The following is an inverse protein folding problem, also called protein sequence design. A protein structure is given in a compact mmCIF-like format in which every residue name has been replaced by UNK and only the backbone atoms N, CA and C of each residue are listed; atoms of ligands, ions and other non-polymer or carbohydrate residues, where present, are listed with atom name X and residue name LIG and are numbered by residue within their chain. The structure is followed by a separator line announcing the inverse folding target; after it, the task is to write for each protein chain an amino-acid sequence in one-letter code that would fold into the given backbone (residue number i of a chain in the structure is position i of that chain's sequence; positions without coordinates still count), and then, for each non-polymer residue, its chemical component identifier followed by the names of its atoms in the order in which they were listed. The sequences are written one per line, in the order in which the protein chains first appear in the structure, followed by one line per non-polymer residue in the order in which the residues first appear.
data_IF_283632371429
#
_entry.id   IF_283632371429
#
_cell.length_a   1.000
_cell.length_b   1.000
_cell.length_c   1.000
_cell.angle_alpha   90.00
_cell.angle_beta   90.00
_cell.angle_gamma   90.00
#
_symmetry.space_group_name_H-M   'P 1'
#
loop_
_entity.id
_entity.type
_entity.pdbx_description
1 polymer ?
#
# COMPACT_ATOMS: atom_id res chain seq x y z
N UNK A 1 -16.90 -1.69 -10.55
CA UNK A 1 -18.08 -1.00 -10.13
C UNK A 1 -17.59 0.45 -9.74
N UNK A 2 -18.93 0.74 -9.37
CA UNK A 2 -18.65 2.79 -9.19
C UNK A 2 -19.61 2.75 -7.96
N UNK A 3 -19.05 3.43 -6.68
CA UNK A 3 -19.74 4.06 -5.57
C UNK A 3 -20.82 5.30 -6.36
N UNK A 4 -21.85 4.99 -6.45
CA UNK A 4 -22.64 5.77 -7.04
C UNK A 4 -23.89 7.05 -5.89
N UNK A 5 -23.70 8.00 -5.86
CA UNK A 5 -24.54 8.83 -5.31
C UNK A 5 -24.39 9.08 -3.92
N UNK A 6 -23.38 8.39 -3.57
CA UNK A 6 -23.24 8.29 -1.77
C UNK A 6 -22.04 8.04 -1.73
N UNK A 7 -21.10 8.45 -0.45
CA UNK A 7 -20.05 7.87 0.28
C UNK A 7 -20.73 5.79 0.43
N UNK A 8 -19.74 4.76 0.30
CA UNK A 8 -20.71 3.56 0.18
C UNK A 8 -19.64 3.28 1.67
N UNK A 9 -20.22 2.67 2.37
CA UNK A 9 -19.34 1.76 3.47
C UNK A 9 -18.94 0.48 3.89
N UNK A 10 -17.75 0.37 3.80
CA UNK A 10 -17.77 -1.06 3.84
C UNK A 10 -17.45 -1.43 4.98
N UNK A 11 -17.55 -2.96 5.25
CA UNK A 11 -17.89 -3.75 6.38
C UNK A 11 -17.10 -4.96 6.43
N UNK A 12 -17.15 -5.80 7.45
CA UNK A 12 -15.88 -6.56 7.58
C UNK A 12 -17.11 -8.13 7.11
N UNK A 13 -18.25 -7.40 7.39
CA UNK A 13 -19.40 -9.08 7.08
C UNK A 13 -20.60 -8.18 6.23
N UNK A 14 -21.03 -9.33 5.48
CA UNK A 14 -22.64 -8.33 4.36
C UNK A 14 -23.75 -8.07 5.58
N UNK A 15 -23.34 -7.06 6.67
CA UNK A 15 -24.43 -6.69 7.43
C UNK A 15 -24.14 -5.05 8.04
N UNK A 16 -25.17 -4.74 8.39
CA UNK A 16 -25.02 -3.09 8.66
C UNK A 16 -24.93 -3.15 9.82
N UNK A 17 -24.42 -3.93 11.07
CA UNK A 17 -23.66 -4.17 12.17
C UNK A 17 -22.73 -4.64 12.26
N UNK A 18 -21.98 -4.90 10.83
CA UNK A 18 -20.48 -5.15 10.57
C UNK A 18 -19.53 -3.91 11.23
N UNK A 19 -18.30 -4.36 11.09
CA UNK A 19 -17.11 -3.45 12.20
C UNK A 19 -16.54 -2.91 10.59
N UNK A 20 -17.09 -0.78 10.84
CA UNK A 20 -16.29 -0.82 10.02
C UNK A 20 -15.00 -0.26 9.44
N UNK A 21 -14.76 -0.62 7.87
CA UNK A 21 -13.97 -0.86 7.49
C UNK A 21 -13.22 -0.09 6.77
N UNK A 22 -13.95 1.29 6.92
CA UNK A 22 -13.38 2.85 5.84
C UNK A 22 -14.56 2.68 4.64
N UNK A 23 -14.36 3.35 4.37
CA UNK A 23 -15.48 4.35 3.10
C UNK A 23 -14.97 4.04 1.36
N UNK A 24 -15.41 3.78 0.73
CA UNK A 24 -15.42 4.15 -0.63
C UNK A 24 -16.19 5.28 -1.10
N UNK A 25 -15.22 6.01 -1.20
CA UNK A 25 -15.87 8.01 -1.72
C UNK A 25 -16.68 7.75 -2.84
N UNK A 26 -17.74 8.60 -3.22
CA UNK A 26 -18.60 8.63 -4.35
C UNK A 26 -17.75 8.60 -5.80
N UNK A 27 -17.90 7.88 -6.89
CA UNK A 27 -17.01 8.36 -7.77
C UNK A 27 -16.17 7.50 -7.61
N UNK A 28 -16.01 7.04 -6.76
CA UNK A 28 -14.64 5.85 -6.36
C UNK A 28 -14.97 4.55 -7.09
N UNK A 29 -14.35 3.83 -8.15
CA UNK A 29 -14.14 2.50 -8.68
C UNK A 29 -13.73 1.69 -7.22
N UNK A 30 -14.83 0.51 -7.41
CA UNK A 30 -14.30 -0.57 -6.81
C UNK A 30 -13.98 -1.83 -7.59
N UNK A 31 -13.73 -2.80 -7.36
CA UNK A 31 -13.49 -4.24 -7.89
C UNK A 31 -14.14 -5.13 -7.09
N UNK A 32 -15.50 -6.04 -7.49
CA UNK A 32 -16.20 -6.29 -6.53
C UNK A 32 -16.13 -8.08 -7.25
N UNK A 33 -16.45 -8.90 -6.06
CA UNK A 33 -16.33 -10.41 -6.51
C UNK A 33 -17.76 -10.68 -6.71
N UNK A 34 -18.57 -10.60 -7.90
CA UNK A 34 -19.79 -10.59 -8.59
C UNK A 34 -20.84 -11.71 -7.61
N UNK A 35 -19.93 -13.45 -7.57
CA UNK A 35 -20.66 -14.53 -7.04
C UNK A 35 -20.96 -14.27 -5.74
N UNK A 36 -19.90 -13.13 -4.96
CA UNK A 36 -20.32 -13.34 -3.56
C UNK A 36 -21.90 -12.46 -3.19
N UNK A 37 -22.24 -12.49 -4.05
CA UNK A 37 -23.50 -11.52 -3.39
C UNK A 37 -24.66 -12.45 -2.72
N UNK A 38 -24.89 -11.69 -1.77
CA UNK A 38 -25.84 -11.52 -0.40
C UNK A 38 -26.56 -11.02 -0.19
N UNK A 39 -27.90 -11.83 0.02
CA UNK A 39 -28.98 -10.43 0.56
C UNK A 39 -29.07 -10.79 2.29
N UNK A 40 -28.82 -9.51 2.87
CA UNK A 40 -28.70 -9.16 4.38
C UNK A 40 -29.18 -7.68 4.64
N UNK A 41 -30.21 -7.68 5.38
CA UNK A 41 -30.50 -6.38 6.13
C UNK A 41 -31.17 -5.52 4.93
N UNK A 42 -32.20 -6.26 4.28
CA UNK A 42 -32.54 -5.16 3.38
C UNK A 42 -31.48 -4.99 1.98
N UNK A 43 -30.59 -5.31 2.13
CA UNK A 43 -29.29 -4.63 0.83
C UNK A 43 -28.62 -6.39 0.17
N UNK A 44 -28.37 -6.05 -1.06
CA UNK A 44 -27.72 -6.68 -1.78
C UNK A 44 -26.34 -6.72 -1.47
N UNK A 45 -25.62 -7.52 -0.82
CA UNK A 45 -24.22 -6.92 -0.55
C UNK A 45 -23.35 -7.57 -1.33
N UNK A 46 -22.42 -6.88 -1.56
CA UNK A 46 -21.04 -7.67 -2.50
C UNK A 46 -19.89 -7.57 -1.78
N UNK A 47 -18.74 -8.47 -1.97
CA UNK A 47 -17.71 -8.26 -1.16
C UNK A 47 -16.35 -8.21 -2.57
N UNK A 48 -15.35 -7.25 -1.76
CA UNK A 48 -14.15 -6.58 -2.71
C UNK A 48 -13.08 -6.79 -2.42
N UNK A 49 -12.09 -6.35 -2.27
CA UNK A 49 -10.50 -6.51 -1.83
C UNK A 49 -10.43 -5.78 -0.49
N UNK A 50 -11.48 -4.87 0.12
CA UNK A 50 -11.77 -4.19 1.23
C UNK A 50 -12.25 -4.72 2.22
N UNK A 51 -13.40 -5.41 1.95
CA UNK A 51 -14.59 -5.77 2.91
C UNK A 51 -15.82 -5.85 1.77
N UNK A 52 -16.47 -5.85 2.50
CA UNK A 52 -18.07 -6.21 1.83
C UNK A 52 -18.88 -4.84 1.81
N UNK A 53 -19.49 -4.27 0.87
CA UNK A 53 -20.20 -2.89 0.78
C UNK A 53 -21.70 -3.29 -0.01
N UNK A 54 -22.45 -2.57 0.51
CA UNK A 54 -23.75 -2.41 -0.20
C UNK A 54 -23.58 -2.40 -1.53
N UNK A 55 -24.17 -2.78 -2.47
CA UNK A 55 -24.14 -2.76 -4.05
C UNK A 55 -25.54 -1.73 -4.19
N UNK A 56 -26.62 -2.40 -3.51
CA UNK A 56 -28.05 -1.76 -3.65
C UNK A 56 -29.17 -2.16 -2.58
N UNK A 57 -30.17 -1.61 -2.76
CA UNK A 57 -31.28 -1.83 -1.51
C UNK A 57 -32.17 -3.16 -2.30
N UNK A 58 -32.79 -4.15 -1.73
CA UNK A 58 -33.41 -5.46 -1.80
C UNK A 58 -34.78 -4.91 -3.02
N UNK A 59 -35.28 -3.58 -2.39
CA UNK A 59 -36.73 -3.01 -2.90
C UNK A 59 -36.44 -2.09 -4.21
N UNK A 60 -34.59 -2.26 -4.44
CA UNK A 60 -34.53 -1.28 -5.63
C UNK A 60 -34.49 0.03 -5.82
N UNK A 61 -35.26 0.89 -4.34
CA UNK A 61 -35.23 2.29 -4.28
C UNK A 61 -33.73 2.78 -4.32
N UNK A 62 -32.83 2.41 -4.37
CA UNK A 62 -31.13 2.71 -3.87
C UNK A 62 -30.44 2.06 -4.40
N UNK A 63 -29.53 2.20 -5.74
CA UNK A 63 -27.99 1.56 -5.78
C UNK A 63 -26.85 2.48 -5.11
N UNK A 64 -26.12 1.72 -4.70
CA UNK A 64 -24.68 2.43 -4.23
C UNK A 64 -23.72 2.08 -5.33
N UNK A 65 -23.27 1.33 -5.54
CA UNK A 65 -22.33 0.40 -6.76
C UNK A 65 -23.34 -0.04 -8.04
N UNK A 66 -22.73 0.94 -8.81
CA UNK A 66 -23.58 0.79 -10.37
C UNK A 66 -22.03 0.03 -11.27
N UNK A 67 -22.48 -0.96 -11.95
CA UNK A 67 -21.50 -1.78 -13.40
C UNK A 67 -21.13 -0.65 -14.03
N UNK A 68 -19.93 -0.49 -14.05
CA UNK A 68 -19.23 0.28 -15.34
C UNK A 68 -18.44 -0.91 -15.92
N UNK A 69 -18.65 -0.66 -17.79
CA UNK A 69 -17.87 -1.68 -18.19
C UNK A 69 -16.36 -1.59 -18.64
N UNK A 70 -15.95 -2.27 -18.53
CA UNK A 70 -14.42 -2.42 -18.90
C UNK A 70 -14.19 -1.60 -19.66
N UNK A 71 -14.92 -1.42 -21.19
CA UNK A 71 -14.35 -0.71 -21.93
C UNK A 71 -13.93 0.82 -22.08
N UNK A 72 -15.13 1.10 -20.83
CA UNK A 72 -14.91 2.68 -19.95
C UNK A 72 -13.97 3.43 -19.29
N UNK A 73 -12.83 1.86 -19.59
CA UNK A 73 -11.30 2.41 -18.61
C UNK A 73 -10.27 2.67 -19.61
N UNK A 74 -10.46 2.30 -20.95
CA UNK A 74 -9.70 2.93 -21.78
C UNK A 74 -9.72 3.59 -22.46
N UNK A 75 -11.24 4.01 -22.75
CA UNK A 75 -11.23 4.84 -23.90
C UNK A 75 -11.56 6.44 -23.34
N UNK A 76 -10.99 6.91 -22.39
CA UNK A 76 -11.03 8.49 -21.59
C UNK A 76 -10.14 9.35 -22.44
N UNK A 77 -9.61 8.97 -23.12
CA UNK A 77 -8.24 10.07 -24.05
C UNK A 77 -9.51 10.68 -25.57
N UNK A 78 -10.63 9.59 -26.12
CA UNK A 78 -11.54 10.02 -26.88
C UNK A 78 -12.67 10.11 -26.37
N UNK A 79 -13.17 11.56 -27.08
CA UNK A 79 -14.50 11.74 -27.01
C UNK A 79 -15.59 12.57 -26.18
N UNK A 80 -15.42 13.80 -26.13
CA UNK A 80 -16.75 14.62 -25.97
C UNK A 80 -17.75 13.99 -26.89
N UNK A 81 -19.14 13.26 -26.09
CA UNK A 81 -20.26 13.36 -26.66
C UNK A 81 -21.09 12.36 -25.52
N UNK A 82 -22.39 12.53 -25.48
CA UNK A 82 -22.88 12.55 -24.27
C UNK A 82 -24.02 11.27 -25.03
N UNK A 83 -23.86 10.31 -23.54
CA UNK A 83 -24.83 9.00 -23.89
C UNK A 83 -26.42 9.41 -23.94
N UNK A 84 -26.98 8.54 -25.12
CA UNK A 84 -28.18 8.25 -25.29
C UNK A 84 -29.06 7.34 -24.55
N UNK A 85 -30.08 7.41 -23.54
CA UNK A 85 -30.57 6.76 -22.85
C UNK A 85 -31.73 5.33 -24.00
N UNK A 86 -31.79 4.23 -23.32
CA UNK A 86 -32.73 3.00 -23.69
C UNK A 86 -31.80 1.95 -23.50
N UNK A 87 -32.97 0.85 -22.76
CA UNK A 87 -34.35 0.54 -23.12
C UNK A 87 -34.23 -0.86 -21.83
N UNK A 88 -35.60 -0.65 -20.72
CA UNK A 88 -35.63 -1.30 -20.01
C UNK A 88 -36.27 -3.30 -20.84
N UNK A 89 -35.85 -4.12 -20.85
CA UNK A 89 -36.97 -5.10 -20.85
C UNK A 89 -37.12 -6.11 -20.07
N UNK A 90 -38.23 -6.44 -19.31
CA UNK A 90 -38.85 -7.31 -18.21
C UNK A 90 -39.49 -8.71 -19.00
N UNK A 91 -38.87 -9.81 -17.85
CA UNK A 91 -39.92 -10.45 -18.05
C UNK A 91 -40.33 -11.60 -16.76
N UNK A 92 -41.23 -11.47 -16.28
CA UNK A 92 -41.82 -12.26 -14.61
C UNK A 92 -42.28 -12.97 -14.80
N UNK A 93 -42.08 -14.48 -14.08
CA UNK A 93 -43.06 -15.50 -13.96
C UNK A 93 -42.20 -16.05 -12.34
N UNK A 94 -43.20 -16.15 -11.50
CA UNK A 94 -43.34 -16.46 -10.22
C UNK A 94 -44.04 -17.75 -9.94
N UNK A 95 -43.35 -18.88 -9.32
CA UNK A 95 -44.33 -19.97 -9.05
C UNK A 95 -44.72 -19.90 -7.31
N UNK A 96 -45.42 -20.55 -7.51
CA UNK A 96 -45.87 -20.38 -5.54
C UNK A 96 -45.19 -21.64 -4.73
N UNK A 97 -45.48 -20.86 -3.52
CA UNK A 97 -44.59 -22.03 -2.18
C UNK A 97 -45.30 -23.13 -2.18
N UNK A 98 -44.28 -24.56 -1.65
CA UNK A 98 -44.75 -25.39 -0.82
C UNK A 98 -43.83 -25.89 0.24
N UNK A 99 -44.29 -26.50 1.30
CA UNK A 99 -44.71 -26.84 2.57
C UNK A 99 -42.68 -26.65 3.47
N UNK A 100 -42.91 -26.26 5.09
CA UNK A 100 -42.28 -26.43 6.10
C UNK A 100 -42.01 -27.68 6.39
N UNK A 101 -40.79 -28.65 6.19
CA UNK A 101 -40.34 -29.12 7.10
C UNK A 101 -39.82 -29.16 8.68
N UNK A 102 -40.68 -30.14 9.49
CA UNK A 102 -40.28 -29.88 11.18
C UNK A 102 -39.22 -29.88 11.27
N UNK A 103 -39.10 -29.66 12.57
CA UNK A 103 -37.43 -29.39 13.27
C UNK A 103 -37.29 -31.30 13.38
N UNK A 104 -35.93 -31.46 13.05
CA UNK A 104 -35.07 -32.57 13.52
C UNK A 104 -34.44 -32.23 14.61
N UNK A 105 -34.45 -33.18 15.51
CA UNK A 105 -33.15 -33.40 17.20
C UNK A 105 -32.04 -33.00 16.77
N UNK A 106 -31.99 -32.13 18.08
CA UNK A 106 -30.23 -32.01 17.96
C UNK A 106 -29.22 -32.83 18.00
N UNK A 107 -28.35 -33.13 17.72
CA UNK A 107 -27.26 -33.91 18.36
C UNK A 107 -26.71 -33.46 19.35
N UNK A 108 -26.48 -34.97 20.18
CA UNK A 108 -25.69 -34.49 21.65
C UNK A 108 -24.44 -34.55 21.06
N UNK A 109 -23.65 -33.65 22.08
CA UNK A 109 -22.08 -32.91 22.15
C UNK A 109 -21.01 -34.43 21.90
N UNK A 110 -20.61 -34.83 20.65
CA UNK A 110 -19.59 -35.33 20.56
C UNK A 110 -17.82 -34.93 21.38
N UNK A 111 -17.33 -35.94 21.86
CA UNK A 111 -16.36 -35.93 22.91
C UNK A 111 -15.44 -34.66 21.95
N UNK A 112 -14.80 -33.94 22.77
CA UNK A 112 -13.58 -33.31 22.26
C UNK A 112 -12.46 -34.32 21.66
N UNK A 113 -11.93 -34.01 20.66
CA UNK A 113 -10.83 -34.84 20.26
C UNK A 113 -9.54 -34.19 21.21
N UNK A 114 -8.81 -35.49 21.22
CA UNK A 114 -7.44 -35.07 21.67
C UNK A 114 -6.63 -34.62 21.09
N UNK A 115 -5.74 -33.56 21.23
CA UNK A 115 -4.44 -33.09 20.64
C UNK A 115 -3.71 -33.59 20.13
N UNK A 116 -3.60 -33.20 18.28
CA UNK A 116 -2.77 -34.33 17.25
C UNK A 116 -1.62 -34.03 17.91
N UNK A 117 -0.72 -35.08 17.48
CA UNK A 117 0.68 -34.95 17.55
C UNK A 117 1.90 -33.87 16.89
N UNK A 118 2.36 -32.92 17.67
CA UNK A 118 3.40 -32.53 16.57
C UNK A 118 3.83 -32.34 15.11
N UNK A 119 3.74 -31.87 14.09
CA UNK A 119 4.12 -32.13 12.72
C UNK A 119 5.99 -32.33 12.80
N UNK A 120 6.57 -33.61 12.69
CA UNK A 120 7.95 -33.86 12.76
C UNK A 120 8.38 -32.78 11.58
N UNK A 121 9.32 -32.08 12.02
CA UNK A 121 10.03 -31.50 10.48
C UNK A 121 10.27 -32.26 9.31
N UNK A 122 9.81 -31.33 8.66
CA UNK A 122 10.08 -31.61 6.88
C UNK A 122 10.85 -32.13 6.63
N UNK A 123 11.59 -33.24 5.67
CA UNK A 123 13.24 -33.44 5.01
C UNK A 123 12.96 -31.96 4.34
N UNK A 124 14.37 -31.10 4.34
CA UNK A 124 14.82 -30.48 3.40
C UNK A 124 14.64 -30.98 1.92
N UNK A 125 13.74 -30.02 1.51
CA UNK A 125 13.85 -30.25 -0.31
C UNK A 125 15.19 -29.76 -1.05
N UNK A 126 15.82 -29.88 -2.02
CA UNK A 126 16.96 -29.75 -2.38
C UNK A 126 15.84 -29.11 -3.83
N UNK A 127 16.37 -27.70 -3.76
CA UNK A 127 15.19 -26.50 -4.58
C UNK A 127 16.21 -27.14 -5.83
N UNK A 128 15.63 -27.67 -6.89
CA UNK A 128 15.47 -27.74 -8.42
C UNK A 128 14.91 -26.36 -8.82
N UNK A 129 15.64 -25.10 -9.15
CA UNK A 129 15.03 -23.81 -9.50
C UNK A 129 14.61 -23.94 -10.47
N UNK A 130 13.17 -23.72 -10.76
CA UNK A 130 12.65 -23.87 -11.62
C UNK A 130 12.39 -22.62 -12.41
N UNK A 131 12.60 -22.39 -13.84
CA UNK A 131 12.61 -21.07 -14.30
C UNK A 131 12.00 -20.13 -13.78
N UNK A 132 12.15 -19.02 -12.94
CA UNK A 132 10.97 -17.93 -12.92
C UNK A 132 10.86 -17.01 -13.64
N UNK A 133 9.20 -17.05 -13.99
CA UNK A 133 8.76 -16.16 -15.10
C UNK A 133 8.43 -14.97 -14.54
N UNK A 134 8.56 -13.88 -15.58
CA UNK A 134 7.82 -12.52 -15.03
C UNK A 134 6.48 -12.60 -15.89
N UNK A 135 5.72 -12.03 -14.61
CA UNK A 135 4.44 -11.64 -14.91
C UNK A 135 4.24 -9.88 -14.53
N UNK A 136 3.26 -9.42 -15.28
CA UNK A 136 2.89 -7.76 -15.38
C UNK A 136 2.13 -7.50 -14.59
N UNK A 137 1.47 -6.73 -13.82
CA UNK A 137 0.43 -6.99 -12.49
C UNK A 137 -0.71 -5.85 -13.52
N UNK A 138 -1.60 -6.72 -13.68
CA UNK A 138 -2.98 -5.73 -14.22
C UNK A 138 -3.38 -4.71 -13.12
N UNK A 139 -3.35 -4.69 -12.60
CA UNK A 139 -4.38 -3.88 -11.41
C UNK A 139 -3.01 -4.37 -9.86
N UNK A 140 -3.49 -3.29 -9.19
CA UNK A 140 -2.91 -3.66 -7.62
C UNK A 140 -3.61 -4.66 -7.10
N UNK A 141 -2.13 -5.78 -6.67
CA UNK A 141 -2.90 -6.82 -6.02
C UNK A 141 -1.94 -7.15 -5.04
N UNK A 142 -2.71 -7.77 -3.73
CA UNK A 142 -2.10 -7.71 -2.28
C UNK A 142 -0.76 -8.49 -2.32
N UNK A 143 0.09 -8.63 -1.55
CA UNK A 143 1.18 -9.74 -0.90
C UNK A 143 1.05 -10.03 0.15
N UNK A 144 0.83 -11.47 0.40
CA UNK A 144 0.59 -12.23 1.64
C UNK A 144 1.66 -13.59 2.05
N UNK A 145 1.83 -13.44 3.41
CA UNK A 145 2.64 -14.45 3.73
C UNK A 145 2.10 -15.67 3.27
N UNK A 146 1.20 -16.37 2.20
CA UNK A 146 0.93 -17.23 2.44
C UNK A 146 -0.31 -17.73 1.23
N UNK A 147 -0.65 -18.49 0.58
CA UNK A 147 -1.93 -18.58 -1.02
C UNK A 147 -3.06 -18.64 -0.52
N UNK A 148 -3.65 -17.08 -0.14
CA UNK A 148 -5.12 -17.22 0.21
C UNK A 148 -5.05 -15.68 1.14
N UNK A 149 -6.76 -15.82 1.05
CA UNK A 149 -7.58 -14.57 1.37
C UNK A 149 -7.12 -14.57 3.21
N UNK A 150 -7.51 -15.77 3.63
CA UNK A 150 -7.15 -15.71 5.04
C UNK A 150 -5.52 -15.24 5.97
N UNK A 151 -4.73 -15.31 4.81
CA UNK A 151 -3.59 -15.22 5.42
C UNK A 151 -3.30 -13.20 5.47
N UNK A 152 -2.44 -12.97 6.45
CA UNK A 152 -2.20 -11.28 6.54
C UNK A 152 -1.25 -11.07 5.47
N UNK A 153 -0.90 -9.47 5.27
CA UNK A 153 -0.44 -9.35 4.39
C UNK A 153 0.96 -9.05 4.58
N UNK A 154 2.30 -8.90 3.51
CA UNK A 154 3.43 -9.54 4.39
C UNK A 154 3.58 -7.86 5.19
N UNK A 155 3.45 -7.07 4.51
CA UNK A 155 3.59 -5.50 5.57
C UNK A 155 2.00 -5.37 5.56
N UNK A 156 1.31 -4.38 6.05
CA UNK A 156 0.50 -3.70 5.91
C UNK A 156 0.42 -2.95 4.51
N UNK A 157 -0.89 -3.13 4.08
CA UNK A 157 -1.16 -2.62 2.24
C UNK A 157 -0.09 -2.98 1.50
N UNK A 158 1.00 -3.95 1.60
CA UNK A 158 1.98 -4.81 0.66
C UNK A 158 0.76 -5.16 -0.16
N UNK A 159 1.61 -4.35 -1.94
CA UNK A 159 0.87 -4.44 -3.05
C UNK A 159 1.79 -4.84 -3.90
N UNK A 160 1.45 -5.28 -4.82
CA UNK A 160 2.23 -5.24 -6.19
C UNK A 160 1.59 -4.14 -7.17
N UNK A 161 2.01 -3.40 -7.71
CA UNK A 161 1.14 -2.19 -8.11
C UNK A 161 0.91 -2.60 -9.92
N UNK A 162 -0.17 -1.70 -10.34
CA UNK A 162 -0.24 -1.74 -11.41
C UNK A 162 0.58 -1.54 -12.22
N UNK A 163 0.57 -2.34 -13.77
CA UNK A 163 1.69 -2.25 -14.92
C UNK A 163 3.26 -2.88 -14.29
N UNK A 164 3.41 -3.03 -12.88
CA UNK A 164 4.72 -3.80 -12.48
C UNK A 164 4.97 -5.13 -12.76
N UNK A 165 5.98 -4.90 -12.90
CA UNK A 165 7.01 -6.61 -13.26
C UNK A 165 7.35 -7.48 -12.41
N UNK A 166 7.09 -8.65 -11.42
CA UNK A 166 7.18 -9.41 -10.65
C UNK A 166 7.82 -10.72 -11.33
N UNK A 167 9.07 -11.21 -10.89
CA UNK A 167 9.37 -12.41 -10.86
C UNK A 167 8.65 -13.73 -10.03
N UNK A 168 7.90 -14.31 -10.16
CA UNK A 168 7.36 -15.27 -9.63
C UNK A 168 7.35 -16.71 -10.30
N UNK A 169 7.29 -17.92 -9.25
CA UNK A 169 7.50 -19.46 -9.74
C UNK A 169 6.19 -20.21 -9.94
N UNK A 170 6.14 -20.32 -11.25
CA UNK A 170 5.15 -20.93 -11.78
C UNK A 170 4.73 -22.21 -11.60
N UNK A 171 5.51 -22.73 -10.90
CA UNK A 171 5.33 -24.49 -9.94
C UNK A 171 4.84 -23.81 -8.50
N UNK A 172 4.65 -22.69 -8.22
CA UNK A 172 4.09 -22.63 -6.98
C UNK A 172 3.04 -22.51 -7.01
N UNK A 173 1.77 -22.66 -7.94
CA UNK A 173 0.42 -22.15 -8.03
C UNK A 173 -0.34 -23.07 -7.21
N UNK A 174 -1.11 -22.77 -6.34
CA UNK A 174 -2.19 -23.35 -5.16
C UNK A 174 -3.18 -22.03 -6.10
N UNK A 175 -4.80 -23.23 -5.43
CA UNK A 175 -5.89 -22.93 -5.88
C UNK A 175 -6.55 -22.50 -4.55
N UNK A 176 -7.13 -21.33 -4.11
CA UNK A 176 -7.52 -20.93 -2.94
C UNK A 176 -8.12 -19.85 -2.94
N UNK A 177 -9.91 -19.86 -1.97
CA UNK A 177 -10.68 -18.92 -2.04
C UNK A 177 -11.47 -18.02 -3.37
N UNK A 178 -11.09 -19.10 -4.65
CA UNK A 178 -11.53 -19.17 -5.73
C UNK A 178 -10.53 -18.15 -6.64
N UNK A 179 -9.30 -18.12 -6.31
CA UNK A 179 -7.91 -17.88 -7.05
C UNK A 179 -7.28 -19.12 -7.27
N UNK A 180 -6.37 -18.18 -8.40
CA UNK A 180 -4.56 -19.28 -8.09
C UNK A 180 -4.22 -17.79 -7.84
N UNK A 181 -3.35 -18.51 -6.65
CA UNK A 181 -1.88 -17.90 -6.42
C UNK A 181 -0.80 -18.17 -6.47
N UNK A 182 0.34 -17.39 -6.80
CA UNK A 182 1.61 -17.52 -7.27
C UNK A 182 2.68 -17.01 -6.35
N UNK A 183 3.47 -17.83 -5.87
CA UNK A 183 4.78 -17.30 -4.98
C UNK A 183 5.73 -16.66 -5.82
N UNK A 184 6.14 -15.67 -5.04
CA UNK A 184 7.37 -14.84 -5.66
C UNK A 184 8.54 -14.05 -4.81
N UNK A 185 9.49 -13.67 -4.92
CA UNK A 185 10.20 -13.51 -3.60
C UNK A 185 9.82 -12.36 -2.53
N UNK A 186 8.86 -12.29 -3.06
CA UNK A 186 8.34 -11.22 -1.54
C UNK A 186 7.07 -12.18 -1.05
N UNK A 187 6.61 -13.07 -1.34
CA UNK A 187 5.55 -13.59 -0.40
C UNK A 187 4.49 -14.02 -1.95
N UNK A 188 3.46 -14.31 -1.62
CA UNK A 188 2.02 -14.69 -2.21
C UNK A 188 1.74 -13.55 -3.01
N UNK A 189 0.87 -13.64 -4.24
CA UNK A 189 -0.18 -13.01 -4.84
C UNK A 189 -1.42 -13.91 -6.05
N UNK A 190 -2.31 -13.19 -5.86
CA UNK A 190 -2.96 -13.78 -6.89
C UNK A 190 -2.77 -13.74 -8.31
N UNK A 191 -2.97 -14.62 -8.79
CA UNK A 191 -2.29 -14.61 -10.46
C UNK A 191 -3.93 -13.90 -11.35
N UNK A 192 -4.45 -15.02 -10.96
CA UNK A 192 -5.84 -15.16 -11.31
C UNK A 192 -7.13 -15.87 -10.79
N UNK A 193 -8.49 -15.45 -10.95
CA UNK A 193 -9.65 -16.29 -10.81
C UNK A 193 -9.69 -17.39 -11.07
N UNK A 194 -10.38 -18.54 -10.26
CA UNK A 194 -10.10 -19.73 -10.93
C UNK A 194 -10.92 -20.43 -12.10
N UNK A 195 -11.78 -19.30 -12.66
CA UNK A 195 -12.17 -19.57 -13.70
C UNK A 195 -12.03 -18.43 -14.71
N UNK A 196 -11.09 -17.89 -14.35
CA UNK A 196 -9.77 -16.97 -15.84
C UNK A 196 -10.80 -15.50 -15.73
N UNK A 197 -11.87 -15.09 -15.44
CA UNK A 197 -12.42 -13.84 -15.30
C UNK A 197 -11.51 -12.32 -15.18
N UNK A 198 -10.93 -12.61 -13.93
CA UNK A 198 -10.03 -12.00 -13.54
C UNK A 198 -8.70 -12.14 -13.55
N UNK A 199 -7.80 -11.52 -14.20
CA UNK A 199 -6.38 -11.26 -14.14
C UNK A 199 -5.71 -10.90 -13.43
N UNK A 200 -4.89 -10.90 -12.06
CA UNK A 200 -4.27 -9.66 -11.79
C UNK A 200 -2.48 -9.88 -12.34
N UNK A 201 -2.36 -10.48 -12.60
CA UNK A 201 -0.45 -10.77 -13.01
C UNK A 201 -1.07 -11.74 -14.49
N UNK A 202 -0.32 -11.14 -14.93
CA UNK A 202 -0.14 -11.69 -16.96
C UNK A 202 1.10 -11.99 -16.88
N UNK A 203 1.67 -12.96 -17.28
CA UNK A 203 2.24 -13.53 -17.62
C UNK A 203 3.29 -13.03 -19.38
N UNK A 204 3.93 -12.72 -18.76
CA UNK A 204 5.05 -11.79 -19.85
C UNK A 204 6.31 -12.46 -20.68
N UNK A 205 6.45 -12.61 -21.87
CA UNK A 205 7.63 -13.13 -22.87
C UNK A 205 8.92 -12.21 -22.77
N UNK A 206 9.00 -11.19 -21.79
CA UNK A 206 9.84 -10.35 -21.66
C UNK A 206 10.64 -10.53 -20.05
N UNK A 207 12.43 -11.13 -20.56
CA UNK A 207 12.83 -11.31 -18.66
C UNK A 207 12.60 -10.07 -17.69
N UNK A 208 12.59 -10.54 -16.70
CA UNK A 208 12.22 -9.58 -15.27
C UNK A 208 13.28 -8.49 -15.64
N UNK A 209 13.44 -7.16 -15.12
CA UNK A 209 14.68 -6.35 -15.21
C UNK A 209 15.39 -6.78 -13.82
N UNK A 210 16.84 -7.39 -14.01
CA UNK A 210 17.60 -8.10 -13.24
C UNK A 210 17.47 -7.14 -12.08
N UNK A 211 17.33 -7.97 -10.24
CA UNK A 211 17.32 -7.25 -9.61
C UNK A 211 17.96 -5.72 -9.26
N UNK A 212 19.03 -5.56 -9.90
CA UNK A 212 19.83 -4.81 -10.18
C UNK A 212 20.15 -4.05 -11.50
N UNK A 213 20.06 -4.74 -12.48
CA UNK A 213 20.22 -3.95 -13.94
C UNK A 213 19.56 -2.80 -14.47
N UNK A 214 18.52 -2.48 -13.71
CA UNK A 214 17.36 -1.59 -14.42
C UNK A 214 17.28 -0.24 -13.30
N UNK A 215 18.12 -0.39 -12.23
CA UNK A 215 17.99 0.98 -11.38
C UNK A 215 18.46 1.54 -11.94
N UNK A 216 18.18 2.96 -12.31
CA UNK A 216 19.28 4.32 -12.36
C UNK A 216 20.13 3.67 -11.22
N UNK A 217 21.52 4.35 -11.12
CA UNK A 217 22.49 5.06 -10.54
C UNK A 217 21.73 6.12 -9.81
N UNK A 218 22.65 6.35 -8.52
CA UNK A 218 21.65 7.42 -7.65
C UNK A 218 21.51 8.86 -8.51
N UNK A 219 22.70 9.00 -9.14
CA UNK A 219 22.55 10.49 -10.34
C UNK A 219 21.44 10.46 -11.31
N UNK A 220 21.29 9.07 -11.75
CA UNK A 220 20.38 8.84 -12.87
C UNK A 220 18.87 8.78 -11.80
N UNK A 221 18.45 9.37 -11.50
CA UNK A 221 17.23 8.86 -11.14
C UNK A 221 16.42 10.03 -11.49
N UNK A 222 15.40 9.96 -12.46
CA UNK A 222 14.37 10.45 -13.20
C UNK A 222 14.25 11.99 -12.12
N UNK A 223 14.76 13.47 -12.58
CA UNK A 223 14.02 14.31 -11.39
C UNK A 223 15.37 14.17 -10.51
N UNK A 224 16.51 13.79 -10.28
CA UNK A 224 17.53 14.01 -9.69
C UNK A 224 17.92 15.33 -9.31
N UNK A 225 17.98 15.95 -8.25
CA UNK A 225 17.86 17.15 -7.72
C UNK A 225 17.35 18.62 -7.98
N UNK A 226 15.63 17.74 -9.22
CA UNK A 226 14.87 18.64 -9.42
C UNK A 226 13.39 18.12 -9.06
N UNK A 227 13.00 16.96 -8.71
CA UNK A 227 11.44 16.25 -8.50
C UNK A 227 11.10 17.26 -7.48
N UNK A 228 11.69 17.59 -6.20
CA UNK A 228 11.47 18.33 -5.12
C UNK A 228 11.77 20.05 -5.22
N UNK A 229 10.31 20.33 -5.52
CA UNK A 229 10.52 22.17 -5.59
C UNK A 229 10.56 22.70 -4.51
N UNK A 230 9.88 22.22 -3.73
CA UNK A 230 10.03 22.93 -1.87
C UNK A 230 9.69 21.78 -0.67
N UNK A 231 10.58 22.21 0.03
CA UNK A 231 10.07 20.92 1.56
C UNK A 231 8.71 21.12 1.74
N UNK A 232 8.40 19.85 2.46
CA UNK A 232 6.80 19.50 2.65
C UNK A 232 6.69 20.17 3.95
N UNK A 233 7.67 20.65 4.36
CA UNK A 233 7.41 21.31 6.53
C UNK A 233 8.23 22.47 5.88
N UNK A 234 8.00 23.79 6.67
CA UNK A 234 8.62 24.32 6.39
C UNK A 234 9.79 24.49 7.08
N UNK A 235 11.25 24.42 7.03
CA UNK A 235 12.13 24.39 8.07
C UNK A 235 12.45 25.13 9.01
N UNK A 236 12.20 26.20 9.16
CA UNK A 236 12.05 26.82 10.38
C UNK A 236 11.03 26.45 11.38
N UNK A 237 10.01 26.60 10.95
CA UNK A 237 9.12 25.54 12.22
C UNK A 237 9.78 24.01 12.57
N UNK A 238 10.49 23.41 11.55
CA UNK A 238 11.21 22.02 11.94
C UNK A 238 12.08 21.40 13.25
N UNK A 239 12.19 21.43 14.41
CA UNK A 239 12.64 22.04 15.35
C UNK A 239 13.81 21.05 15.33
N UNK A 240 13.31 19.28 15.03
CA UNK A 240 14.44 18.33 15.36
C UNK A 240 14.46 17.79 13.80
N UNK A 241 15.38 16.82 13.14
CA UNK A 241 15.41 16.29 11.97
C UNK A 241 15.90 15.00 12.27
N UNK A 242 15.11 13.83 11.25
CA UNK A 242 15.80 12.34 10.83
C UNK A 242 15.84 12.38 9.68
N UNK A 243 17.38 11.26 9.39
CA UNK A 243 17.82 12.02 7.86
C UNK A 243 17.25 10.03 7.61
N UNK A 244 17.22 9.97 5.92
CA UNK A 244 17.14 8.27 5.94
C UNK A 244 18.37 7.65 6.17
N UNK A 245 17.84 6.37 5.79
CA UNK A 245 18.95 5.74 5.76
C UNK A 245 19.55 4.67 7.38
N UNK A 246 21.24 4.93 7.29
CA UNK A 246 21.73 4.46 8.64
C UNK A 246 21.83 5.26 9.96
N UNK A 247 20.79 5.82 9.84
CA UNK A 247 20.62 6.74 11.51
C UNK A 247 20.75 5.94 12.51
N UNK A 248 20.98 6.75 13.88
CA UNK A 248 21.22 6.07 15.02
C UNK A 248 19.74 5.68 15.55
N UNK A 249 18.85 6.28 15.22
CA UNK A 249 17.53 5.42 15.34
C UNK A 249 17.32 3.86 14.97
N UNK A 250 17.63 4.11 13.58
CA UNK A 250 17.06 2.55 12.59
C UNK A 250 18.18 1.67 13.14
N UNK A 251 18.91 2.09 13.86
CA UNK A 251 20.32 0.91 14.37
C UNK A 251 19.18 0.56 15.99
N UNK A 252 18.84 1.42 16.86
CA UNK A 252 19.04 1.61 18.41
C UNK A 252 17.22 1.15 18.48
N UNK A 253 16.29 1.06 17.32
CA UNK A 253 15.10 1.40 17.90
C UNK A 253 14.31 0.80 16.40
N UNK A 254 14.75 0.82 15.62
CA UNK A 254 14.06 0.56 14.00
C UNK A 254 13.56 -0.87 14.05
N UNK A 255 14.21 -1.89 15.02
CA UNK A 255 13.66 -3.28 15.29
C UNK A 255 12.14 -3.38 15.54
N UNK A 256 12.33 -2.39 16.64
CA UNK A 256 10.54 -1.94 17.51
C UNK A 256 9.54 -1.53 16.46
N UNK A 257 10.29 -1.10 15.16
CA UNK A 257 9.40 -0.57 14.27
C UNK A 257 9.24 -1.21 12.96
N UNK A 258 9.90 -2.51 13.03
CA UNK A 258 10.08 -3.42 11.92
C UNK A 258 10.81 -3.05 10.67
N UNK A 259 11.94 -1.95 10.74
CA UNK A 259 12.54 -1.90 10.02
C UNK A 259 12.87 -2.72 9.07
N UNK A 260 13.76 -4.05 9.57
CA UNK A 260 13.76 -5.08 9.20
C UNK A 260 13.59 -5.65 8.51
N UNK A 261 12.05 -6.17 8.71
CA UNK A 261 11.12 -6.34 7.34
C UNK A 261 10.73 -5.73 6.52
N UNK A 262 10.77 -3.75 6.53
CA UNK A 262 9.93 -3.45 5.99
C UNK A 262 11.10 -2.03 4.65
N UNK A 263 12.44 -1.69 5.60
CA UNK A 263 13.08 -1.29 4.91
C UNK A 263 14.65 -1.76 4.94
N UNK A 264 14.68 -3.16 5.35
CA UNK A 264 16.24 -3.83 5.41
C UNK A 264 16.88 -3.24 6.59
N UNK A 265 16.42 -3.09 7.55
CA UNK A 265 17.66 -2.20 8.76
C UNK A 265 17.37 -1.25 8.99
N UNK A 266 17.01 -0.06 8.01
CA UNK A 266 17.44 1.27 7.15
C UNK A 266 15.95 2.27 7.66
N UNK A 267 16.35 3.52 7.87
CA UNK A 267 15.20 4.31 7.98
C UNK A 267 14.54 5.18 6.56
N UNK A 268 13.45 4.78 6.24
CA UNK A 268 12.82 4.68 4.55
C UNK A 268 12.36 6.27 4.40
N UNK A 269 12.66 6.86 5.10
CA UNK A 269 11.88 8.11 4.36
C UNK A 269 12.98 9.43 5.52
N UNK A 270 12.27 10.48 5.61
CA UNK A 270 12.70 11.72 6.37
C UNK A 270 12.07 12.24 7.28
N UNK A 271 12.36 12.32 8.59
CA UNK A 271 11.40 13.07 9.57
C UNK A 271 11.72 14.82 10.24
N UNK A 272 10.54 15.53 9.73
CA UNK A 272 10.11 16.37 9.98
C UNK A 272 9.58 17.05 11.51
N UNK A 273 10.40 16.95 12.70
CA UNK A 273 9.93 16.70 13.76
C UNK A 273 9.56 18.31 14.70
N UNK A 274 8.70 18.49 15.16
CA UNK A 274 7.78 20.07 15.63
C UNK A 274 7.48 19.42 16.92
N UNK A 275 7.58 21.00 17.48
CA UNK A 275 6.85 20.71 19.31
C UNK A 275 5.62 21.59 19.08
N UNK A 276 5.10 21.53 18.20
CA UNK A 276 3.64 22.51 17.83
C UNK A 276 2.62 22.32 17.08
N UNK A 277 1.44 21.48 17.52
CA UNK A 277 0.13 21.04 16.81
C UNK A 277 0.07 22.42 15.15
N UNK A 278 -0.23 22.26 14.18
CA UNK A 278 -0.93 22.65 13.14
C UNK A 278 -0.30 23.25 12.18
N UNK A 279 0.80 22.60 12.30
CA UNK A 279 1.92 22.54 10.97
C UNK A 279 1.44 22.02 10.28
N UNK A 280 1.15 23.16 8.84
CA UNK A 280 0.97 22.70 7.49
C UNK A 280 2.23 21.57 6.36
N UNK A 281 1.24 20.13 6.13
CA UNK A 281 2.52 19.53 5.47
C UNK A 281 2.08 20.02 3.61
N UNK A 282 3.19 20.20 2.84
CA UNK A 282 3.04 21.12 1.70
C UNK A 282 3.24 19.87 0.71
N UNK A 283 2.66 19.23 -0.48
CA UNK A 283 2.96 18.50 -1.27
C UNK A 283 4.33 18.71 -1.88
N UNK A 284 4.97 19.64 -1.76
CA UNK A 284 6.44 19.94 -2.53
C UNK A 284 6.58 19.12 -3.44
N UNK A 285 5.95 18.92 -4.66
CA UNK A 285 6.00 18.65 -6.12
C UNK A 285 4.98 18.49 -6.64
N UNK A 286 5.19 18.69 -8.30
CA UNK A 286 3.90 18.16 -9.34
C UNK A 286 3.57 17.15 -9.38
N UNK A 287 2.68 17.07 -8.81
CA UNK A 287 2.08 15.25 -8.51
C UNK A 287 0.57 15.05 -8.73
N UNK A 288 -0.19 13.78 -9.17
CA UNK A 288 -1.52 13.75 -8.99
C UNK A 288 -1.80 12.97 -7.74
N UNK A 289 -2.95 12.65 -6.85
CA UNK A 289 -3.56 12.84 -6.12
C UNK A 289 -3.75 11.21 -5.92
N UNK A 290 -3.38 10.15 -5.39
CA UNK A 290 -3.93 8.75 -5.29
C UNK A 290 -5.12 8.70 -3.94
N UNK A 291 -4.37 8.65 -2.97
CA UNK A 291 -5.74 8.19 -1.82
C UNK A 291 -5.48 8.98 -0.49
N UNK A 292 -5.71 8.83 0.50
CA UNK A 292 -5.53 8.82 1.80
C UNK A 292 -5.65 7.85 2.67
N UNK A 293 -4.86 7.43 3.13
CA UNK A 293 -4.50 5.49 3.80
C UNK A 293 -4.53 5.53 5.14
N UNK A 294 -5.03 5.02 6.31
CA UNK A 294 -5.21 5.08 7.16
C UNK A 294 -5.06 3.48 7.74
N UNK A 295 -3.87 3.39 8.21
CA UNK A 295 -3.19 2.16 8.94
C UNK A 295 -3.16 2.35 10.70
N UNK A 296 -4.00 1.79 11.57
CA UNK A 296 -4.11 2.54 12.63
C UNK A 296 -2.57 2.35 13.14
N UNK A 297 -2.11 3.02 13.82
CA UNK A 297 -2.58 4.38 14.14
C UNK A 297 -1.88 5.59 12.91
N UNK A 298 -1.39 4.90 11.91
CA UNK A 298 -0.88 6.05 11.27
C UNK A 298 -2.01 6.75 10.09
N UNK A 299 -2.16 7.71 9.71
CA UNK A 299 -2.65 8.49 8.30
C UNK A 299 -1.67 8.78 7.51
N UNK A 300 -2.28 8.52 6.32
CA UNK A 300 -0.96 9.20 4.94
C UNK A 300 -2.07 9.76 3.90
N UNK A 301 -0.95 10.64 3.23
CA UNK A 301 -1.46 11.06 2.06
C UNK A 301 -0.33 10.42 0.86
N UNK A 302 -0.94 9.69 -0.02
CA UNK A 302 -0.14 9.52 -1.42
C UNK A 302 -0.30 9.72 -2.34
N UNK A 303 0.63 10.44 -3.37
CA UNK A 303 0.83 10.95 -4.49
C UNK A 303 1.70 10.14 -5.60
N UNK A 304 1.51 10.62 -6.70
CA UNK A 304 2.03 9.93 -7.67
C UNK A 304 3.01 11.25 -8.50
N UNK A 305 4.10 11.23 -9.04
CA UNK A 305 5.15 12.17 -9.84
C UNK A 305 5.46 11.18 -10.64
N UNK A 306 5.11 10.59 -12.07
CA UNK A 306 6.01 9.94 -12.73
C UNK A 306 6.02 8.43 -12.18
N UNK A 307 7.60 8.14 -12.53
CA UNK A 307 7.63 6.85 -11.60
C UNK A 307 7.60 6.31 -10.11
N UNK A 308 7.34 7.81 -9.43
CA UNK A 308 7.52 7.89 -8.07
C UNK A 308 6.17 7.75 -7.40
N UNK A 309 5.78 7.47 -6.22
CA UNK A 309 5.05 7.50 -5.10
C UNK A 309 5.61 7.87 -4.40
N UNK A 310 4.67 9.14 -3.28
CA UNK A 310 5.27 9.67 -2.25
C UNK A 310 4.53 9.65 -1.23
N UNK A 311 5.02 9.39 -0.27
CA UNK A 311 4.18 9.41 1.21
C UNK A 311 4.19 9.40 2.21
N UNK A 312 3.02 10.62 2.75
CA UNK A 312 3.29 11.95 3.74
C UNK A 312 2.73 11.11 4.62
N UNK A 313 3.12 10.23 5.98
CA UNK A 313 2.67 9.72 6.87
C UNK A 313 2.87 10.89 8.48
N UNK A 314 1.86 10.05 9.13
CA UNK A 314 1.99 10.82 10.71
C UNK A 314 1.12 12.13 10.18
N UNK A 315 0.03 12.23 9.40
CA UNK A 315 -0.73 13.26 9.53
C UNK A 315 -1.44 13.39 9.96
N UNK A 316 -2.64 14.69 10.32
CA UNK A 316 -3.89 14.62 10.23
C UNK A 316 -4.65 16.00 9.10
N UNK A 317 -6.06 16.05 9.69
CA UNK A 317 -6.62 16.91 8.65
C UNK A 317 -6.29 16.88 7.57
N UNK A 318 -5.85 15.99 6.44
CA UNK A 318 -5.89 15.81 4.98
C UNK A 318 -6.88 16.32 4.53
N UNK A 319 -6.34 17.38 3.54
CA UNK A 319 -7.32 18.14 2.11
C UNK A 319 -8.33 17.13 1.65
N UNK A 320 -9.05 17.46 1.10
CA UNK A 320 -9.84 16.70 0.27
C UNK A 320 -9.64 16.80 -1.72
N UNK A 321 -9.63 15.80 -2.21
CA UNK A 321 -8.81 15.69 -3.43
C UNK A 321 -9.42 14.16 -4.17
N UNK A 322 -9.92 14.23 -5.60
CA UNK A 322 -10.36 13.45 -6.34
C UNK A 322 -9.10 12.42 -6.39
N UNK A 323 -9.37 11.29 -6.39
CA UNK A 323 -8.09 10.67 -7.57
C UNK A 323 -7.86 10.88 -8.79
N UNK A 324 -6.48 11.57 -8.70
CA UNK A 324 -5.98 11.54 -10.09
C UNK A 324 -5.95 12.99 -10.53
N UNK A 325 -6.77 13.84 -9.55
CA UNK A 325 -6.60 15.23 -9.34
C UNK A 325 -4.76 15.34 -9.22
N UNK A 326 -5.04 16.86 -10.18
CA UNK A 326 -3.35 17.27 -10.03
C UNK A 326 -3.35 18.09 -9.21
N UNK A 327 -1.72 17.97 -8.30
CA UNK A 327 -1.40 18.60 -7.11
C UNK A 327 -0.22 19.54 -7.32
N UNK A 328 -0.37 20.48 -6.83
CA UNK A 328 1.00 21.38 -7.24
C UNK A 328 1.68 21.85 -6.08
N UNK A 329 3.45 21.78 -6.00
CA UNK A 329 4.29 22.02 -4.65
C UNK A 329 3.76 22.88 -3.60
N UNK A 330 3.07 24.01 -3.82
CA UNK A 330 2.69 24.60 -3.63
C UNK A 330 1.03 24.10 -2.60
N UNK A 331 0.68 23.26 -3.21
CA UNK A 331 -0.52 22.67 -2.19
C UNK A 331 -0.68 22.19 -0.94
N UNK A 332 -1.14 22.58 0.47
CA UNK A 332 -1.30 22.18 1.49
C UNK A 332 -1.98 20.61 1.59
N UNK A 333 -1.94 19.55 1.65
CA UNK A 333 -2.44 18.10 1.59
C UNK A 333 -3.24 17.91 3.16
N UNK A 334 -1.76 18.52 4.10
CA UNK A 334 -2.63 17.95 5.58
C UNK A 334 -1.80 18.78 6.58
N UNK A 335 -1.79 18.35 7.68
CA UNK A 335 -1.01 18.70 9.02
C UNK A 335 -0.47 17.72 9.02
N UNK A 336 0.57 18.19 10.24
CA UNK A 336 1.30 17.47 10.82
C UNK A 336 0.45 16.61 12.49
N UNK A 337 0.19 15.33 12.33
CA UNK A 337 -0.39 15.37 13.44
C UNK A 337 -0.10 15.02 14.76
N UNK A 338 -0.49 15.74 15.81
CA UNK A 338 -0.18 16.15 17.35
C UNK A 338 0.34 14.85 18.22
N UNK A 339 0.34 14.57 19.19
CA UNK A 339 0.43 13.51 20.09
C UNK A 339 0.07 12.59 18.92
N UNK A 340 0.90 11.29 19.25
CA UNK A 340 2.12 11.15 20.32
C UNK A 340 3.46 11.13 19.42
N UNK A 341 3.68 11.38 17.92
CA UNK A 341 4.06 11.37 16.82
C UNK A 341 5.28 12.74 16.94
N UNK A 342 4.04 13.84 17.00
CA UNK A 342 5.03 15.39 16.41
C UNK A 342 6.02 15.52 15.00
N UNK A 343 5.49 14.33 14.40
CA UNK A 343 6.48 14.72 12.50
C UNK A 343 6.08 13.94 11.61
N UNK A 344 6.16 14.96 10.58
CA UNK A 344 6.18 14.25 9.35
C UNK A 344 6.85 12.96 8.74
N UNK A 345 6.82 12.04 8.45
CA UNK A 345 7.60 10.91 8.01
C UNK A 345 7.42 11.06 6.50
N UNK A 346 8.35 11.46 5.41
CA UNK A 346 8.25 11.35 4.45
C UNK A 346 8.94 10.32 3.35
N UNK A 347 8.67 9.46 2.76
CA UNK A 347 9.25 9.02 2.20
C UNK A 347 8.52 8.39 0.56
N UNK A 348 9.68 8.18 -0.42
CA UNK A 348 9.76 8.25 -1.90
C UNK A 348 10.51 7.00 -2.36
N UNK A 349 8.77 6.31 -3.40
CA UNK A 349 9.55 4.84 -3.58
C UNK A 349 9.21 5.02 -5.34
N UNK A 350 10.56 4.62 -5.82
CA UNK A 350 10.43 4.49 -7.28
C UNK A 350 9.91 3.16 -7.53
N UNK A 351 8.94 3.08 -8.61
CA UNK A 351 8.96 2.00 -8.90
C UNK A 351 7.78 1.20 -7.98
N UNK A 352 7.38 2.23 -7.15
CA UNK A 352 7.05 1.38 -5.62
C UNK A 352 7.65 0.97 -4.99
N UNK A 353 8.39 -0.05 -4.91
CA UNK A 353 9.15 -0.82 -4.15
C UNK A 353 10.52 -0.63 -3.97
N UNK A 354 11.18 0.84 -4.56
CA UNK A 354 12.86 0.82 -4.36
C UNK A 354 12.32 2.31 -3.78
N UNK A 355 12.56 2.19 -2.42
CA UNK A 355 12.62 3.45 -1.40
C UNK A 355 13.92 4.44 -1.64
N UNK A 356 13.67 5.31 -2.03
CA UNK A 356 15.06 6.47 -2.34
C UNK A 356 15.15 7.55 -1.81
N UNK A 357 15.98 7.61 -1.22
CA UNK A 357 16.80 9.29 -0.69
C UNK A 357 16.29 9.99 -0.95
N UNK A 358 15.35 11.12 -0.21
CA UNK A 358 14.15 11.85 -0.63
C UNK A 358 15.31 13.34 -1.53
N UNK A 359 16.56 13.39 -0.32
CA UNK A 359 17.18 14.19 -0.76
C UNK A 359 18.09 14.04 -1.96
N UNK A 360 18.44 13.04 -2.72
CA UNK A 360 18.77 12.75 -3.65
C UNK A 360 17.52 13.68 -4.95
N UNK A 361 16.55 14.00 -4.81
CA UNK A 361 15.66 14.90 -5.47
C UNK A 361 15.23 15.93 -5.01
N UNK A 362 16.13 16.67 -4.55
CA UNK A 362 16.12 18.02 -4.17
C UNK A 362 17.13 18.63 -4.64
N UNK A 363 17.04 19.69 -5.03
CA UNK A 363 17.64 20.97 -5.37
C UNK A 363 18.92 20.90 -4.60
N UNK A 364 20.04 21.41 -4.50
CA UNK A 364 20.95 21.92 -3.25
C UNK A 364 20.65 22.61 -2.78
N UNK A 365 19.96 24.43 -2.88
CA UNK A 365 19.26 25.26 -1.61
C UNK A 365 18.52 24.50 -0.83
N UNK A 366 17.70 23.61 -1.38
CA UNK A 366 16.60 22.68 -0.47
C UNK A 366 17.80 21.54 0.54
N UNK A 367 18.38 20.81 -0.04
CA UNK A 367 19.54 19.98 1.02
C UNK A 367 20.56 21.04 1.63
N UNK A 368 20.71 21.79 1.38
CA UNK A 368 21.47 23.09 1.86
C UNK A 368 21.04 23.70 3.07
N UNK A 369 19.80 23.97 3.21
CA UNK A 369 18.64 24.52 3.63
C UNK A 369 18.54 23.51 5.22
N UNK A 370 18.49 22.23 4.93
CA UNK A 370 18.37 20.92 5.76
C UNK A 370 19.68 20.71 6.58
N UNK A 371 20.93 20.65 6.01
CA UNK A 371 22.03 20.47 6.11
C UNK A 371 22.87 21.70 6.99
N UNK A 372 22.46 22.98 6.79
CA UNK A 372 22.68 23.80 7.46
C UNK A 372 22.08 23.86 8.79
N UNK A 373 21.10 23.71 8.93
CA UNK A 373 19.77 24.13 10.13
C UNK A 373 20.22 22.63 11.12
N UNK A 374 20.49 21.23 10.65
CA UNK A 374 20.87 19.85 11.04
C UNK A 374 21.92 19.51 10.34
N UNK A 375 23.13 19.62 10.78
CA UNK A 375 24.29 19.54 10.37
C UNK A 375 24.54 18.35 11.03
N UNK A 376 24.75 17.35 10.28
CA UNK A 376 24.94 15.93 10.50
C UNK A 376 26.38 15.79 10.69
N UNK A 377 27.33 16.49 10.94
CA UNK A 377 29.21 16.70 11.39
C UNK A 377 29.10 16.97 12.45
N UNK A 378 27.83 18.11 13.48
CA UNK A 378 28.29 18.78 14.31
C UNK A 378 27.88 17.80 15.80
N UNK A 379 29.36 17.84 17.09
CA UNK A 379 29.43 17.15 17.96
C UNK A 379 28.36 17.66 18.95
N UNK A 380 27.80 16.21 19.66
CA UNK A 380 27.34 16.50 20.58
C UNK A 380 27.73 17.03 21.95
N UNK A 381 27.05 18.09 22.59
CA UNK A 381 27.29 18.02 24.12
C UNK A 381 27.70 16.72 25.02
N UNK A 382 28.65 16.58 25.54
CA UNK A 382 28.70 15.55 26.59
C UNK A 382 27.88 15.23 27.54
N UNK A 383 27.09 14.07 27.35
CA UNK A 383 25.88 13.86 28.69
C UNK A 383 24.43 14.00 29.08
N UNK A 384 24.26 14.16 26.94
CA UNK A 384 23.39 13.99 26.79
C UNK A 384 22.62 13.14 25.61
N UNK A 385 21.20 12.69 25.63
CA UNK A 385 20.78 11.63 24.66
C UNK A 385 21.22 11.79 24.00
N UNK A 386 21.64 13.27 23.26
CA UNK A 386 21.82 13.64 21.77
C UNK A 386 23.27 12.53 21.21
N UNK A 387 24.02 11.79 22.49
CA UNK A 387 25.64 11.66 21.70
C UNK A 387 26.22 10.80 21.15
N UNK A 388 24.67 9.68 20.14
CA UNK A 388 25.01 9.46 19.13
C UNK A 388 24.41 10.04 17.59
N UNK A 389 25.36 10.61 16.78
CA UNK A 389 24.96 11.30 15.97
C UNK A 389 24.03 10.62 14.61
N UNK A 390 23.90 11.88 14.08
CA UNK A 390 22.63 11.21 13.09
C UNK A 390 22.70 10.23 12.08
N UNK A 391 24.07 9.51 11.85
CA UNK A 391 24.46 8.31 11.63
C UNK A 391 25.28 7.59 12.37
N UNK A 392 24.59 6.07 12.03
CA UNK A 392 25.76 5.28 12.70
C UNK A 392 26.80 4.80 12.35
N UNK A 393 27.88 4.54 13.04
CA UNK A 393 29.34 4.32 12.86
C UNK A 393 29.92 3.58 13.97
N UNK A 394 31.08 2.69 13.54
CA UNK A 394 31.70 2.03 14.44
C UNK A 394 33.08 1.27 14.17
N UNK A 395 33.95 0.51 14.83
CA UNK A 395 34.82 0.29 14.21
C UNK A 395 34.94 -1.04 13.03
N UNK A 396 33.60 -1.39 13.01
CA UNK A 396 33.60 -2.35 12.31
C UNK A 396 32.20 -1.82 11.02
N UNK A 397 31.66 -0.46 11.41
CA UNK A 397 30.44 0.13 10.03
C UNK A 397 31.16 1.34 9.73
N UNK A 398 31.51 1.55 8.81
CA UNK A 398 32.60 2.81 8.11
C UNK A 398 31.48 3.67 6.76
N UNK A 399 30.45 2.65 6.47
CA UNK A 399 29.90 3.21 5.27
C UNK A 399 28.60 4.22 5.56
N UNK A 400 27.39 4.54 4.84
CA UNK A 400 26.66 5.73 5.29
C UNK A 400 26.74 5.91 5.72
N UNK A 401 28.07 6.97 6.24
CA UNK A 401 27.96 8.15 7.07
C UNK A 401 27.90 9.50 6.94
N UNK A 402 26.84 9.16 5.66
CA UNK A 402 26.53 10.98 4.75
C UNK A 402 25.49 10.90 4.89
N UNK A 403 24.44 12.15 4.43
CA UNK A 403 23.48 12.13 4.22
C UNK A 403 23.04 11.62 2.99
N UNK A 404 23.92 11.83 2.17
CA UNK A 404 23.52 11.37 0.70
C UNK A 404 24.35 9.86 0.05
N UNK A 405 25.14 9.44 0.92
CA UNK A 405 26.02 8.40 0.69
C UNK A 405 25.22 6.72 0.88
N UNK A 406 24.03 7.19 1.29
CA UNK A 406 23.11 6.17 1.49
C UNK A 406 22.17 5.29 0.27
N UNK A 407 22.46 3.98 0.49
CA UNK A 407 22.22 3.12 -0.07
C UNK A 407 20.42 3.15 -1.10
N UNK A 408 20.12 2.83 -1.90
CA UNK A 408 18.79 2.38 -1.87
C UNK A 408 18.18 1.69 -1.64
N UNK A 409 16.60 1.19 -0.84
CA UNK A 409 16.22 0.49 -0.01
C UNK A 409 15.02 -0.58 -0.52
N UNK A 410 15.34 -1.54 -1.07
CA UNK A 410 14.11 -2.27 -1.31
C UNK A 410 13.21 -2.70 -0.79
N UNK A 411 12.11 -2.20 -1.06
CA UNK A 411 10.85 -2.67 0.41
C UNK A 411 11.04 -4.11 0.69
N UNK A 412 10.98 -4.59 2.08
CA UNK A 412 10.87 -5.99 2.37
C UNK A 412 12.43 -6.72 1.90
N UNK A 413 13.19 -6.44 1.53
CA UNK A 413 14.75 -6.81 0.60
C UNK A 413 15.48 -7.69 2.42
N UNK A 414 16.27 -8.25 2.00
CA UNK A 414 17.17 -8.96 2.81
C UNK A 414 17.65 -8.07 3.68
N UNK A 415 18.10 -7.93 5.12
CA UNK A 415 18.64 -6.79 5.74
C UNK A 415 20.16 -6.70 5.67
N UNK A 416 20.91 -5.17 5.26
CA UNK A 416 21.67 -4.58 4.61
C UNK A 416 21.83 -3.90 5.58
N UNK A 417 21.74 -3.00 6.98
CA UNK A 417 22.22 -2.34 7.82
C UNK A 417 23.09 -2.39 8.57
N UNK A 418 23.80 -2.01 9.48
CA UNK A 418 24.84 -2.52 10.48
C UNK A 418 24.11 -3.28 11.70
N UNK A 419 22.88 -3.86 11.69
CA UNK A 419 22.55 -4.96 12.80
C UNK A 419 21.83 -6.24 11.09
N UNK A 420 22.72 -6.39 10.36
CA UNK A 420 22.63 -7.41 9.38
C UNK A 420 23.51 -8.17 9.92
#
# INVERSE_FOLDING_TARGET
MRAAHSDVIIRDRPALNGVDGGTIYEGSLVIVFPSTRTEADGYVWVRHLRGWSPERRIDGTQTFLIRVGLAAFFDREARTGTPKRGQLESTDTKPEPEPEPQPEPEPEPEPEPEPEPEPEPEPEVEVTETPAQSFRAMMRVRVRIGPGLNYPDVQPDSTVGLEHVITADPSSRVEADGFVWIRHGRGWSAERSINGDIVFLQPINQPPPPVDAGLPTRTDLPGYKALIQRLPVNIEQTAMFQYFGNNVFAYTDGRNFNYDGYSQGLHGGLDFLNQAPGIPVYAGVEATFIDVRRVSPNLSVWLKAGDYTLIYQHITNPRRFNPGQRITPDTIIAEIEPLPWYHLHFEIRYREFTIVNPLLLMPDRLLNAIVNKFNPATPARQGSVSQLRYFYHSDQWKQWTKPLDQPMIQLGGPLIGPRA
#
